data_IF_542928340178
#
_entry.id   IF_542928340178
#
_cell.length_a   1.000
_cell.length_b   1.000
_cell.length_c   1.000
_cell.angle_alpha   90.00
_cell.angle_beta   90.00
_cell.angle_gamma   90.00
#
_symmetry.space_group_name_H-M   'P 1'
#
loop_
_entity.id
_entity.type
_entity.pdbx_description
1 polymer ?
#
# COMPACT_ATOMS: atom_id res chain seq x y z
N UNK A 1 16.45 7.02 -11.45
CA UNK A 1 16.37 6.02 -9.77
C UNK A 1 16.38 6.91 -8.01
N UNK A 2 16.95 7.33 -7.78
CA UNK A 2 17.10 8.06 -6.38
C UNK A 2 15.91 9.08 -6.01
N UNK A 3 14.84 8.84 -6.59
CA UNK A 3 14.13 9.90 -6.46
C UNK A 3 12.98 9.74 -4.95
N UNK A 4 12.64 8.42 -5.35
CA UNK A 4 11.29 7.62 -4.38
C UNK A 4 11.96 6.90 -2.92
N UNK A 5 13.21 6.49 -2.85
CA UNK A 5 14.12 6.24 -2.11
C UNK A 5 14.49 7.59 -1.20
N UNK A 6 15.12 8.40 -1.92
CA UNK A 6 15.16 9.53 -1.37
C UNK A 6 14.00 10.91 -0.97
N UNK A 7 12.98 10.85 -0.88
CA UNK A 7 12.07 11.10 -0.88
C UNK A 7 11.60 10.46 0.85
N UNK A 8 11.48 8.78 0.65
CA UNK A 8 11.37 8.64 1.92
C UNK A 8 12.01 9.18 3.08
N UNK A 9 14.11 9.02 2.73
CA UNK A 9 15.03 9.42 3.57
C UNK A 9 14.43 10.69 4.22
N UNK A 10 14.05 11.88 3.07
CA UNK A 10 13.58 13.39 3.59
C UNK A 10 12.55 12.93 4.62
N UNK A 11 11.64 12.03 4.34
CA UNK A 11 10.69 12.04 5.09
C UNK A 11 10.82 11.72 6.83
N UNK A 12 11.71 10.12 6.76
CA UNK A 12 12.02 9.79 8.12
C UNK A 12 12.91 11.74 8.89
N UNK A 13 13.90 11.76 7.92
CA UNK A 13 14.78 13.50 8.53
C UNK A 13 13.80 14.50 8.86
N UNK A 14 12.63 14.38 8.33
CA UNK A 14 11.41 15.62 8.86
C UNK A 14 10.91 15.12 10.35
N UNK A 15 10.31 13.77 9.91
CA UNK A 15 9.94 13.33 11.36
C UNK A 15 11.11 13.28 12.42
N UNK A 16 12.39 13.26 12.12
CA UNK A 16 13.52 12.93 13.55
C UNK A 16 13.41 14.42 14.01
N UNK A 17 14.02 15.61 12.97
CA UNK A 17 13.90 16.70 13.35
C UNK A 17 12.71 17.16 13.52
N UNK A 18 11.56 17.05 13.81
CA UNK A 18 9.99 17.88 14.09
C UNK A 18 9.59 16.93 15.58
N UNK A 19 9.97 15.70 15.23
CA UNK A 19 8.86 14.89 16.44
C UNK A 19 10.30 13.83 16.90
N UNK A 20 11.04 13.52 16.87
CA UNK A 20 11.59 12.41 17.54
C UNK A 20 11.99 12.54 18.64
N UNK A 21 12.36 13.85 19.12
CA UNK A 21 12.97 14.54 20.77
C UNK A 21 11.89 14.29 21.57
N UNK A 22 10.68 14.57 21.27
CA UNK A 22 9.71 14.84 22.17
C UNK A 22 9.09 12.98 22.33
N UNK A 23 8.63 12.47 21.28
CA UNK A 23 8.06 11.03 21.01
C UNK A 23 9.42 10.47 21.68
N UNK A 24 10.92 10.06 21.77
CA UNK A 24 11.62 9.43 22.57
C UNK A 24 11.19 9.83 23.94
N UNK A 25 11.51 10.94 24.11
CA UNK A 25 11.77 11.37 25.75
C UNK A 25 10.46 10.06 26.61
N UNK A 26 9.81 10.31 26.19
CA UNK A 26 8.24 9.52 26.26
C UNK A 26 7.90 8.14 26.47
N UNK A 27 9.50 7.53 24.90
CA UNK A 27 9.10 6.15 24.78
C UNK A 27 10.64 5.38 24.51
N UNK A 28 11.69 6.19 25.52
CA UNK A 28 12.87 5.76 25.24
C UNK A 28 13.16 3.90 24.79
N UNK A 29 13.21 3.01 25.19
CA UNK A 29 12.90 1.78 24.61
C UNK A 29 12.17 1.25 23.22
N UNK A 30 11.24 2.16 22.93
CA UNK A 30 10.67 1.73 21.98
C UNK A 30 11.57 2.70 20.79
N UNK A 31 11.64 4.08 21.41
CA UNK A 31 13.11 4.37 20.37
C UNK A 31 14.19 3.82 19.72
N UNK A 32 14.55 2.91 21.23
CA UNK A 32 15.72 1.86 20.00
C UNK A 32 14.93 0.89 19.52
N UNK A 33 13.89 0.44 19.83
CA UNK A 33 13.48 -0.30 18.38
C UNK A 33 12.77 0.22 17.10
N UNK A 34 12.64 1.46 16.76
CA UNK A 34 12.55 1.58 15.95
C UNK A 34 13.57 2.26 15.11
N UNK A 35 14.80 2.69 15.62
CA UNK A 35 16.13 3.03 15.37
C UNK A 35 16.48 2.16 14.75
N UNK A 36 16.08 0.68 14.67
CA UNK A 36 16.58 -0.68 14.56
C UNK A 36 15.65 -1.03 13.40
N UNK A 37 14.74 -0.92 13.51
CA UNK A 37 13.44 -1.01 12.41
C UNK A 37 13.88 0.24 10.80
N UNK A 38 14.26 1.42 11.36
CA UNK A 38 14.37 2.30 10.18
C UNK A 38 16.27 1.90 9.87
N UNK A 39 16.82 1.47 10.38
CA UNK A 39 18.37 1.36 9.86
C UNK A 39 18.05 -0.04 9.46
N UNK A 40 17.25 -0.89 8.98
CA UNK A 40 16.68 -2.05 8.04
C UNK A 40 17.01 -1.95 6.58
N UNK A 41 16.36 -0.32 6.45
CA UNK A 41 16.41 0.39 5.58
C UNK A 41 15.07 0.36 4.45
N UNK A 42 15.02 -0.39 3.16
CA UNK A 42 13.53 -0.04 2.44
C UNK A 42 13.50 -1.26 1.78
N UNK A 43 12.11 -1.53 1.22
CA UNK A 43 12.06 -2.29 0.41
C UNK A 43 11.49 -1.89 -0.63
N UNK A 44 11.17 -1.55 -1.94
CA UNK A 44 11.17 -0.93 -3.00
C UNK A 44 10.51 -1.39 -4.49
N UNK A 45 9.92 -1.26 -5.03
CA UNK A 45 10.06 -1.37 -6.52
C UNK A 45 9.76 -0.38 -7.20
N UNK A 46 10.49 -0.41 -8.05
CA UNK A 46 11.09 1.39 -9.06
C UNK A 46 10.86 1.06 -10.09
N UNK A 47 9.84 -0.16 -10.82
CA UNK A 47 9.79 -0.12 -11.72
C UNK A 47 7.93 -0.21 -12.42
N UNK A 48 7.04 0.10 -11.79
CA UNK A 48 6.05 0.57 -11.70
C UNK A 48 5.11 1.56 -12.73
N UNK A 49 4.25 0.35 -13.51
CA UNK A 49 3.76 0.97 -14.97
C UNK A 49 2.80 2.52 -14.58
N UNK A 50 2.88 3.37 -15.19
CA UNK A 50 2.56 3.97 -15.36
C UNK A 50 0.61 3.61 -15.97
N UNK A 51 -0.37 4.12 -15.25
CA UNK A 51 -1.91 3.69 -15.52
C UNK A 51 -2.23 2.28 -15.87
N UNK A 52 -1.29 1.53 -14.83
CA UNK A 52 -1.40 0.30 -14.79
C UNK A 52 -2.49 -0.33 -13.67
N UNK A 53 -2.46 -1.72 -13.25
CA UNK A 53 -2.72 -2.67 -12.40
C UNK A 53 -1.80 -2.24 -11.10
N UNK A 54 -2.46 -1.65 -10.04
CA UNK A 54 -1.32 -1.41 -8.76
C UNK A 54 -1.66 -2.24 -8.05
N UNK A 55 -0.51 -3.17 -7.38
CA UNK A 55 -0.99 -4.35 -6.37
C UNK A 55 -0.40 -3.71 -4.98
N UNK A 56 -1.02 -3.74 -3.81
CA UNK A 56 -0.71 -2.67 -3.02
C UNK A 56 -0.76 -3.49 -1.54
N UNK A 57 0.53 -3.41 -0.48
CA UNK A 57 0.64 -4.36 0.54
C UNK A 57 0.70 -3.18 1.73
N UNK A 58 0.69 -3.85 2.69
CA UNK A 58 1.24 -2.51 4.10
C UNK A 58 2.51 -2.61 4.06
N UNK A 59 3.55 -2.98 4.41
CA UNK A 59 4.85 -3.09 4.58
C UNK A 59 5.40 -4.29 3.83
N UNK A 60 6.71 -4.15 3.82
CA UNK A 60 7.50 -5.48 3.53
C UNK A 60 8.03 -6.15 4.57
N UNK A 61 8.36 -7.37 4.29
CA UNK A 61 8.74 -8.52 5.37
C UNK A 61 10.08 -8.17 5.50
N UNK A 62 10.69 -8.63 6.94
CA UNK A 62 12.51 -8.26 7.14
C UNK A 62 12.62 -9.69 7.12
N UNK A 63 13.26 -10.58 6.43
CA UNK A 63 14.19 -11.98 6.50
C UNK A 63 15.56 -11.31 7.15
N UNK A 64 15.72 -12.07 8.19
CA UNK A 64 17.19 -11.36 8.96
C UNK A 64 18.02 -11.39 7.74
N UNK A 65 18.39 -11.93 6.92
CA UNK A 65 19.86 -12.08 6.12
C UNK A 65 19.93 -11.31 4.69
N UNK A 66 18.75 -10.35 4.32
CA UNK A 66 18.20 -9.93 3.83
C UNK A 66 18.89 -8.05 3.54
N UNK A 67 19.71 -7.62 2.38
CA UNK A 67 19.81 -6.49 2.84
C UNK A 67 18.38 -5.47 1.88
N UNK A 68 18.23 -4.09 2.12
CA UNK A 68 17.68 -3.52 1.94
C UNK A 68 17.77 -3.75 0.07
N UNK A 69 16.43 -3.94 -0.61
CA UNK A 69 16.30 -4.42 -1.82
C UNK A 69 15.27 -3.77 -2.95
N UNK A 70 15.98 -3.36 -3.53
CA UNK A 70 15.47 -2.52 -4.98
C UNK A 70 15.03 -3.62 -5.82
N UNK A 71 13.51 -3.97 -6.18
CA UNK A 71 13.37 -5.00 -6.87
C UNK A 71 12.58 -4.72 -8.21
N UNK A 72 12.58 -5.25 -9.38
CA UNK A 72 11.07 -5.18 -10.66
C UNK A 72 9.76 -6.42 -9.58
N UNK A 73 9.44 -6.07 -9.89
CA UNK A 73 7.79 -6.56 -9.48
C UNK A 73 7.89 -8.06 -10.49
N UNK A 74 8.52 -8.07 -11.51
CA UNK A 74 8.66 -9.00 -12.15
C UNK A 74 9.48 -10.21 -11.76
N UNK A 75 10.67 -9.49 -10.94
CA UNK A 75 11.34 -10.46 -10.15
C UNK A 75 11.02 -11.15 -8.76
N UNK A 76 9.95 -10.40 -8.08
CA UNK A 76 9.79 -10.83 -6.49
C UNK A 76 9.06 -12.12 -6.61
N UNK A 77 9.75 -13.29 -5.70
CA UNK A 77 9.61 -14.32 -5.79
C UNK A 77 9.19 -14.66 -4.04
N UNK A 78 8.57 -15.63 -3.85
CA UNK A 78 8.54 -16.47 -2.41
C UNK A 78 7.08 -16.91 -2.16
N UNK A 79 6.65 -16.89 -1.33
CA UNK A 79 5.36 -17.61 -0.88
C UNK A 79 4.05 -16.30 -0.98
N UNK A 80 4.33 -15.17 -0.71
CA UNK A 80 3.48 -14.06 -0.82
C UNK A 80 3.39 -13.71 -2.63
N UNK A 81 4.63 -13.68 -3.14
CA UNK A 81 4.35 -13.81 -4.35
C UNK A 81 3.99 -14.43 -5.50
N UNK A 82 4.32 -15.63 -5.21
CA UNK A 82 3.52 -16.86 -6.13
C UNK A 82 2.24 -17.22 -6.22
N UNK A 83 1.64 -16.35 -5.50
CA UNK A 83 -0.11 -16.40 -5.80
C UNK A 83 -0.33 -15.29 -6.63
N UNK A 84 0.04 -13.60 -6.19
CA UNK A 84 0.48 -12.54 -7.03
C UNK A 84 0.80 -12.80 -8.46
N UNK A 85 1.93 -13.52 -8.84
CA UNK A 85 2.41 -14.07 -9.57
C UNK A 85 1.60 -15.03 -10.87
N UNK A 86 0.56 -15.60 -10.31
CA UNK A 86 -0.10 -16.36 -10.77
C UNK A 86 -1.43 -15.63 -11.23
N UNK A 87 -1.84 -14.98 -10.67
CA UNK A 87 -2.79 -14.16 -10.34
C UNK A 87 -3.12 -13.28 -11.28
N UNK A 88 -1.92 -12.23 -11.46
CA UNK A 88 -1.40 -10.92 -12.38
C UNK A 88 -0.36 -11.91 -13.75
N UNK A 89 -0.29 -12.42 -13.72
CA UNK A 89 0.80 -13.25 -14.61
C UNK A 89 0.82 -12.26 -16.28
N UNK A 90 -0.40 -12.10 -16.69
CA UNK A 90 -0.59 -11.68 -18.38
C UNK A 90 -0.19 -10.11 -17.54
N UNK A 91 -0.58 -9.46 -16.60
CA UNK A 91 -0.15 -7.94 -16.64
C UNK A 91 0.81 -7.88 -16.27
N UNK A 92 1.99 -8.45 -15.51
CA UNK A 92 3.28 -8.29 -15.45
C UNK A 92 3.96 -8.64 -16.63
N UNK A 93 3.64 -10.02 -17.68
CA UNK A 93 4.41 -10.58 -18.82
C UNK A 93 3.80 -8.99 -19.96
N UNK A 94 3.09 -8.31 -19.41
CA UNK A 94 3.07 -7.14 -20.69
C UNK A 94 3.14 -5.72 -19.78
N UNK A 95 4.08 -5.92 -18.44
CA UNK A 95 4.63 -4.85 -18.25
C UNK A 95 3.15 -3.48 -18.01
N UNK A 96 1.61 -3.88 -17.37
CA UNK A 96 1.12 -3.21 -17.21
C UNK A 96 0.58 -3.75 -15.48
N UNK A 97 1.69 -4.03 -14.27
CA UNK A 97 1.02 -4.33 -13.24
C UNK A 97 2.58 -4.13 -12.48
N UNK A 98 2.12 -3.53 -11.51
CA UNK A 98 2.97 -2.90 -10.41
C UNK A 98 2.45 -3.18 -9.11
N UNK A 99 3.92 -2.78 -7.86
CA UNK A 99 3.70 -3.26 -6.27
C UNK A 99 3.92 -1.81 -6.04
N UNK A 100 3.27 -1.65 -5.02
CA UNK A 100 3.45 -0.69 -3.68
C UNK A 100 3.26 -1.32 -2.46
N UNK A 101 4.13 -0.98 -1.55
CA UNK A 101 3.60 -1.31 0.08
C UNK A 101 3.35 0.08 0.46
N UNK A 102 2.12 0.44 1.63
CA UNK A 102 1.95 1.52 2.17
C UNK A 102 3.16 2.36 2.84
N UNK A 103 3.99 1.40 3.66
CA UNK A 103 5.14 1.50 4.00
C UNK A 103 5.97 1.34 3.88
N UNK A 104 7.45 1.62 3.27
CA UNK A 104 8.64 1.04 2.79
C UNK A 104 9.46 0.29 4.22
N UNK A 105 9.12 0.72 5.32
CA UNK A 105 9.60 0.14 6.38
C UNK A 105 9.75 -1.31 6.57
N UNK A 106 10.74 -2.42 6.73
CA UNK A 106 10.94 -3.73 6.90
C UNK A 106 10.27 -4.05 8.16
N UNK A 107 9.53 -4.61 8.25
CA UNK A 107 8.65 -5.31 9.78
C UNK A 107 8.23 -6.55 9.48
N UNK A 108 8.10 -7.46 9.89
CA UNK A 108 8.12 -9.22 9.48
C UNK A 108 7.04 -9.34 10.59
N UNK A 109 6.34 -8.34 11.37
CA UNK A 109 5.07 -8.72 12.30
C UNK A 109 3.73 -7.20 12.32
N UNK A 110 3.80 -6.93 11.79
CA UNK A 110 2.57 -6.08 11.49
C UNK A 110 1.87 -5.35 12.50
N UNK A 111 0.84 -6.19 13.17
CA UNK A 111 0.39 -5.77 14.45
C UNK A 111 1.15 -5.62 15.58
N UNK A 112 2.19 -6.56 15.80
CA UNK A 112 3.28 -6.55 17.10
C UNK A 112 4.33 -5.55 17.08
N UNK A 113 4.98 -5.64 16.06
CA UNK A 113 5.98 -4.66 15.39
C UNK A 113 5.64 -3.03 15.19
N UNK A 114 5.20 -3.47 13.97
CA UNK A 114 5.16 -1.96 12.30
C UNK A 114 4.18 -0.55 14.06
N UNK A 115 2.76 -1.83 14.36
CA UNK A 115 1.57 -0.94 15.18
C UNK A 115 1.86 -0.06 16.43
N UNK A 116 2.97 -1.75 17.09
CA UNK A 116 4.08 -0.33 18.36
C UNK A 116 4.80 0.09 18.57
N UNK A 117 5.55 -0.01 17.22
CA UNK A 117 6.95 0.75 17.52
C UNK A 117 7.06 2.08 16.42
N UNK A 118 5.74 2.01 15.50
CA UNK A 118 6.62 2.94 14.29
C UNK A 118 5.23 4.08 15.01
N UNK A 119 5.59 5.43 15.34
CA UNK A 119 4.60 6.53 16.08
C UNK A 119 3.89 7.06 14.37
N UNK A 120 3.02 7.59 15.09
CA UNK A 120 1.71 8.14 14.12
C UNK A 120 2.27 8.98 12.77
N UNK A 121 3.17 10.07 13.54
CA UNK A 121 3.60 11.45 12.81
C UNK A 121 4.38 10.77 11.60
N UNK A 122 5.53 9.45 12.02
CA UNK A 122 6.26 8.41 11.03
C UNK A 122 5.26 8.29 10.33
N UNK A 123 3.88 7.50 10.41
CA UNK A 123 3.54 6.79 9.41
C UNK A 123 2.76 7.95 8.58
N UNK A 124 2.45 8.74 8.91
CA UNK A 124 1.86 9.86 8.67
C UNK A 124 3.47 10.59 7.09
N UNK A 125 3.93 10.98 7.37
CA UNK A 125 5.06 11.21 6.88
C UNK A 125 5.53 10.08 5.15
N UNK A 126 5.53 9.21 5.76
CA UNK A 126 6.25 7.99 5.02
C UNK A 126 4.74 8.13 3.94
N UNK A 127 3.71 7.69 4.66
CA UNK A 127 2.53 7.45 3.75
C UNK A 127 2.28 9.18 2.76
N UNK A 128 2.15 10.05 3.01
CA UNK A 128 2.48 11.03 2.04
C UNK A 128 3.37 10.51 0.74
N UNK A 129 4.36 9.91 1.04
CA UNK A 129 5.49 9.74 -0.19
C UNK A 129 4.71 9.22 -0.83
N UNK A 130 4.50 7.89 -0.53
CA UNK A 130 3.80 6.57 -0.97
C UNK A 130 2.25 7.23 -1.39
N UNK A 131 1.87 8.37 -1.09
CA UNK A 131 0.25 8.89 -2.00
C UNK A 131 0.88 9.41 -3.25
N UNK A 132 2.09 10.38 -3.15
CA UNK A 132 2.21 11.12 -4.17
C UNK A 132 2.88 10.19 -5.19
N UNK A 133 3.61 8.93 -4.86
CA UNK A 133 3.55 8.17 -6.01
C UNK A 133 2.40 7.65 -6.65
N UNK A 134 1.70 6.94 -5.44
CA UNK A 134 0.40 6.76 -6.39
C UNK A 134 -0.21 7.53 -7.23
N UNK A 135 -0.30 8.98 -7.03
CA UNK A 135 -0.76 9.73 -7.90
C UNK A 135 0.42 9.83 -9.34
N UNK A 136 1.07 9.76 -9.28
CA UNK A 136 2.48 10.12 -10.27
C UNK A 136 1.85 8.84 -10.87
N UNK A 137 1.72 7.42 -10.32
CA UNK A 137 1.58 6.25 -11.17
C UNK A 137 0.41 6.25 -11.61
N UNK A 138 -0.86 7.00 -11.30
CA UNK A 138 -2.16 7.17 -11.99
C UNK A 138 -2.50 5.81 -12.50
N UNK A 139 -2.67 4.97 -11.45
CA UNK A 139 -3.50 3.43 -11.71
C UNK A 139 -4.73 3.49 -11.84
N UNK A 140 -5.56 2.58 -12.75
CA UNK A 140 -6.72 2.28 -13.20
C UNK A 140 -7.43 1.19 -12.04
N UNK A 141 -6.35 0.58 -11.83
CA UNK A 141 -6.73 -0.04 -10.63
C UNK A 141 -5.98 -0.58 -9.53
N UNK A 142 -6.25 -0.12 -8.13
CA UNK A 142 -5.26 -0.96 -7.17
C UNK A 142 -6.09 -1.88 -6.36
N UNK A 143 -5.33 -2.82 -6.15
CA UNK A 143 -5.75 -3.85 -5.40
C UNK A 143 -4.54 -4.03 -4.14
N UNK A 144 -5.75 -3.68 -2.73
CA UNK A 144 -5.50 -3.69 -1.94
C UNK A 144 -5.59 -5.43 -1.01
N UNK A 145 -4.21 -5.74 -0.75
CA UNK A 145 -4.24 -7.14 -0.97
C UNK A 145 -4.24 -7.16 0.74
N UNK A 146 -4.85 -6.60 1.86
CA UNK A 146 -5.39 -6.37 3.52
C UNK A 146 -6.15 -5.72 3.18
N UNK A 147 -7.45 -6.36 3.74
CA UNK A 147 -8.39 -5.43 4.41
C UNK A 147 -8.38 -4.76 5.82
N UNK A 148 -7.21 -5.55 6.49
CA UNK A 148 -7.34 -4.51 7.82
C UNK A 148 -6.97 -3.51 7.45
N UNK A 149 -6.12 -3.00 6.56
CA UNK A 149 -5.06 -1.51 6.35
C UNK A 149 -5.94 -0.65 5.40
N UNK A 150 -7.37 -1.19 4.84
CA UNK A 150 -7.97 -0.52 3.66
C UNK A 150 -8.25 0.67 4.79
N UNK A 151 -8.44 1.41 5.58
CA UNK A 151 -8.44 2.20 6.33
C UNK A 151 -7.24 3.40 5.89
N UNK A 152 -6.28 3.62 5.45
CA UNK A 152 -4.83 4.14 5.34
C UNK A 152 -5.90 4.88 3.77
N UNK A 153 -6.32 4.23 2.86
CA UNK A 153 -6.86 4.83 1.55
C UNK A 153 -7.82 5.85 1.75
N UNK A 154 -8.68 5.70 2.95
CA UNK A 154 -10.00 6.39 3.17
C UNK A 154 -11.28 5.26 3.60
N UNK A 155 -11.12 4.30 3.30
CA UNK A 155 -12.21 2.90 3.95
C UNK A 155 -12.95 3.19 5.17
N UNK A 156 -12.02 4.33 6.15
CA UNK A 156 -13.21 4.26 7.64
C UNK A 156 -13.00 5.89 7.46
N UNK A 157 -13.97 6.33 7.21
CA UNK A 157 -14.50 8.06 7.59
C UNK A 157 -13.94 7.96 9.09
N UNK A 158 -13.92 7.61 9.91
CA UNK A 158 -13.43 8.31 11.54
C UNK A 158 -11.83 8.41 11.21
N UNK A 159 -10.50 7.33 10.35
CA UNK A 159 -9.38 7.38 9.88
C UNK A 159 -9.09 7.85 8.54
N UNK A 160 -9.64 8.79 8.28
CA UNK A 160 -9.36 8.79 6.78
C UNK A 160 -7.64 9.55 6.32
N UNK A 161 -6.83 8.48 6.25
CA UNK A 161 -5.21 8.83 5.66
C UNK A 161 -4.91 9.25 5.29
N UNK A 162 -4.93 8.91 3.91
CA UNK A 162 -4.57 9.52 2.14
C UNK A 162 -6.06 10.12 2.04
N UNK A 163 -7.02 10.35 2.51
CA UNK A 163 -8.25 11.21 2.36
C UNK A 163 -9.05 11.05 1.26
N UNK A 164 -8.77 9.48 0.34
CA UNK A 164 -10.01 9.28 -0.65
C UNK A 164 -11.35 9.49 -0.38
N UNK A 165 -11.79 10.18 -0.97
CA UNK A 165 -13.79 9.94 -0.44
C UNK A 165 -13.51 9.17 -1.99
N UNK A 166 -14.61 7.73 -1.48
CA UNK A 166 -14.74 6.53 -1.85
C UNK A 166 -16.31 6.10 -1.81
N UNK A 167 -16.46 5.75 -2.67
CA UNK A 167 -17.64 5.72 -3.81
C UNK A 167 -17.45 3.68 -3.99
N UNK A 168 -18.53 2.93 -2.59
CA UNK A 168 -18.70 1.80 -2.69
C UNK A 168 -19.41 1.18 -4.30
N UNK A 169 -18.88 0.25 -5.14
CA UNK A 169 -19.60 0.05 -6.23
C UNK A 169 -19.70 -1.38 -6.21
N UNK A 170 -20.67 -1.70 -7.11
CA UNK A 170 -21.24 -2.99 -6.83
C UNK A 170 -20.32 -4.16 -7.91
N UNK A 171 -19.97 -5.07 -7.58
CA UNK A 171 -18.89 -6.11 -7.84
C UNK A 171 -20.11 -7.13 -8.76
N UNK A 172 -19.26 -7.67 -9.96
CA UNK A 172 -19.94 -8.97 -10.39
C UNK A 172 -20.35 -10.13 -9.10
N UNK A 173 -21.62 -10.11 -9.93
CA UNK A 173 -21.79 -11.80 -8.63
C UNK A 173 -20.94 -12.72 -8.57
N UNK A 174 -19.89 -12.91 -9.57
CA UNK A 174 -19.10 -14.09 -9.13
C UNK A 174 -17.77 -12.98 -8.17
N UNK A 175 -17.79 -12.46 -8.29
CA UNK A 175 -16.60 -11.94 -6.77
C UNK A 175 -17.36 -11.40 -5.68
N UNK A 176 -18.74 -11.44 -5.61
CA UNK A 176 -19.06 -11.43 -4.10
C UNK A 176 -18.79 -12.13 -3.17
N UNK A 177 -18.20 -11.66 -1.69
CA UNK A 177 -18.15 -12.09 -1.02
C UNK A 177 -16.11 -12.03 -0.85
N UNK A 178 -15.61 -12.19 -2.24
CA UNK A 178 -13.90 -11.91 -2.47
C UNK A 178 -13.41 -10.43 -1.66
N UNK A 179 -13.82 -9.37 -1.79
CA UNK A 179 -13.50 -8.19 -1.35
C UNK A 179 -14.60 -7.16 -1.34
N UNK A 180 -14.45 -5.65 -1.62
CA UNK A 180 -15.49 -4.50 -2.26
C UNK A 180 -14.18 -3.59 -2.72
N UNK A 181 -15.11 -3.31 -3.69
CA UNK A 181 -14.95 -2.26 -4.97
C UNK A 181 -15.71 -1.18 -4.34
N UNK A 182 -14.33 0.43 -4.58
CA UNK A 182 -14.44 1.32 -4.38
C UNK A 182 -14.31 2.32 -6.05
N UNK A 183 -15.05 3.06 -5.91
CA UNK A 183 -14.41 4.44 -7.13
C UNK A 183 -14.24 5.52 -6.39
N UNK A 184 -12.64 5.76 -6.87
CA UNK A 184 -12.33 7.60 -6.35
C UNK A 184 -12.88 8.56 -7.04
N UNK A 185 -13.75 9.30 -6.07
CA UNK A 185 -14.41 10.77 -6.62
C UNK A 185 -13.71 12.01 -6.55
N UNK A 186 -12.73 11.67 -5.76
CA UNK A 186 -12.01 13.32 -5.41
C UNK A 186 -11.18 12.99 -3.75
N UNK A 187 -11.23 13.85 -2.82
CA UNK A 187 -10.53 13.76 -1.64
C UNK A 187 -11.38 14.58 -0.70
N UNK A 188 -11.80 13.74 0.27
CA UNK A 188 -12.27 14.31 1.77
C UNK A 188 -11.76 15.80 1.77
N UNK A 189 -12.60 17.04 2.33
CA UNK A 189 -11.90 17.83 2.96
C UNK A 189 -11.35 17.90 4.15
N UNK A 190 -10.12 18.92 4.68
CA UNK A 190 -9.33 19.16 5.10
C UNK A 190 -8.94 18.52 6.28
N UNK A 191 -10.44 18.87 7.04
CA UNK A 191 -11.07 18.48 8.37
C UNK A 191 -11.32 17.50 8.84
N UNK A 192 -11.96 16.34 7.85
CA UNK A 192 -11.33 14.94 7.79
C UNK A 192 -10.56 14.00 8.01
N UNK A 193 -9.03 14.99 7.54
CA UNK A 193 -7.93 14.15 6.94
C UNK A 193 -6.92 13.91 8.06
N UNK A 194 -6.09 13.43 8.57
CA UNK A 194 -5.18 12.99 9.41
C UNK A 194 -3.92 13.85 9.08
N UNK A 195 -3.77 13.28 7.96
CA UNK A 195 -2.47 14.25 7.04
C UNK A 195 -2.95 15.56 6.59
N UNK A 196 -2.46 16.24 6.85
CA UNK A 196 -3.31 17.73 6.54
C UNK A 196 -2.01 18.20 6.11
N UNK A 197 -1.27 17.91 5.48
CA UNK A 197 0.00 18.66 4.26
C UNK A 197 -0.20 18.43 3.33
N UNK A 198 -1.56 17.47 2.62
CA UNK A 198 -1.39 16.59 1.80
C UNK A 198 -2.19 17.15 0.53
N UNK A 199 -1.96 16.76 -0.54
CA UNK A 199 -2.40 16.95 -1.64
C UNK A 199 -4.17 17.51 -1.49
N UNK A 200 -4.35 18.95 -2.33
CA UNK A 200 -5.65 19.63 -2.39
C UNK A 200 -6.29 19.19 -3.24
N UNK A 201 -5.69 18.17 -4.29
CA UNK A 201 -6.56 17.53 -5.15
C UNK A 201 -5.93 16.45 -5.35
N UNK A 202 -6.54 15.53 -6.25
CA UNK A 202 -6.35 14.18 -6.97
C UNK A 202 -6.53 13.95 -7.93
N UNK A 203 -5.51 13.10 -8.71
CA UNK A 203 -5.38 13.08 -10.20
C UNK A 203 -6.31 11.55 -10.45
N UNK A 204 -6.54 11.11 -9.28
CA UNK A 204 -7.19 9.48 -9.18
C UNK A 204 -8.69 9.52 -9.24
N UNK A 205 -9.49 10.41 -9.44
CA UNK A 205 -10.88 10.46 -9.98
C UNK A 205 -10.75 9.33 -11.15
N UNK A 206 -12.11 8.37 -10.64
CA UNK A 206 -12.30 7.57 -11.68
C UNK A 206 -11.44 6.48 -11.60
N UNK A 207 -10.50 5.73 -10.78
CA UNK A 207 -9.60 5.10 -10.29
C UNK A 207 -10.30 4.15 -9.31
N UNK A 208 -10.06 2.91 -9.50
CA UNK A 208 -10.71 1.95 -8.34
C UNK A 208 -10.17 1.30 -7.62
N UNK A 209 -10.46 0.96 -6.53
CA UNK A 209 -9.85 0.30 -5.70
C UNK A 209 -10.57 -0.51 -5.18
N UNK A 210 -9.87 -2.05 -5.40
CA UNK A 210 -10.51 -3.44 -4.67
C UNK A 210 -9.68 -4.32 -3.66
N UNK A 211 -10.39 -3.54 -2.46
CA UNK A 211 -9.77 -4.26 -1.28
C UNK A 211 -10.14 -5.50 -0.94
N UNK A 212 -9.40 -6.51 -1.07
CA UNK A 212 -9.69 -8.06 -0.46
C UNK A 212 -8.62 -8.52 0.84
N UNK A 213 -8.88 -9.62 0.62
CA UNK A 213 -8.06 -10.58 1.87
C UNK A 213 -6.77 -10.63 1.36
N UNK A 214 -5.78 -11.01 2.68
CA UNK A 214 -4.56 -11.43 2.16
C UNK A 214 -4.50 -12.94 1.62
N UNK A 215 -4.34 -12.89 0.54
CA UNK A 215 -3.96 -14.34 -0.46
C UNK A 215 -3.35 -15.14 0.01
N UNK A 216 -1.95 -14.98 0.48
CA UNK A 216 -0.84 -15.70 0.99
C UNK A 216 -1.24 -16.91 2.11
N UNK A 217 -2.88 -16.50 2.70
CA UNK A 217 -3.08 -17.82 4.13
C UNK A 217 -4.71 -18.12 3.37
N UNK A 218 -5.09 -17.95 2.19
CA UNK A 218 -6.03 -18.48 1.83
C UNK A 218 -5.71 -19.81 0.76
N UNK A 219 -6.80 -20.66 0.63
CA UNK A 219 -6.99 -21.69 -0.12
C UNK A 219 -8.22 -21.50 -1.50
N UNK A 220 -7.74 -22.56 -2.61
CA UNK A 220 -8.57 -21.96 -3.81
C UNK A 220 -10.03 -21.78 -3.28
N UNK A 221 -10.47 -22.77 -2.53
CA UNK A 221 -11.82 -23.27 -1.82
C UNK A 221 -12.09 -22.27 -0.91
N UNK A 222 -11.75 -21.25 -0.32
CA UNK A 222 -11.85 -20.10 0.41
C UNK A 222 -12.76 -18.99 -0.11
N UNK A 223 -13.64 -18.92 0.29
CA UNK A 223 -14.11 -17.73 -0.21
C UNK A 223 -13.71 -16.15 -0.37
N UNK A 224 -12.59 -15.96 0.31
CA UNK A 224 -12.05 -15.04 -0.20
C UNK A 224 -10.81 -14.97 -1.04
N UNK A 225 -10.64 -16.05 -1.68
CA UNK A 225 -9.61 -16.72 -2.51
C UNK A 225 -9.83 -16.02 -3.64
N UNK A 226 -8.67 -14.96 -4.75
CA UNK A 226 -8.80 -14.30 -5.63
C UNK A 226 -7.87 -14.99 -6.52
N UNK A 227 -8.26 -15.69 -8.11
CA UNK A 227 -7.73 -16.30 -8.96
C UNK A 227 -7.76 -15.22 -9.94
N UNK A 228 -6.66 -15.71 -10.97
CA UNK A 228 -6.97 -15.08 -12.07
C UNK A 228 -7.54 -14.75 -13.24
N UNK A 229 -8.75 -15.32 -12.96
CA UNK A 229 -10.41 -15.40 -13.99
C UNK A 229 -10.80 -14.32 -12.96
N UNK A 230 -10.95 -14.22 -11.68
CA UNK A 230 -11.48 -12.97 -11.25
C UNK A 230 -10.67 -12.10 -11.43
N UNK A 231 -9.41 -12.08 -11.24
CA UNK A 231 -8.69 -10.45 -11.78
C UNK A 231 -9.17 -10.05 -13.69
N UNK A 232 -9.54 -11.43 -14.16
CA UNK A 232 -9.81 -10.92 -15.71
C UNK A 232 -11.36 -10.42 -15.36
N UNK A 233 -12.30 -11.00 -14.51
CA UNK A 233 -13.74 -10.26 -14.73
C UNK A 233 -13.58 -9.20 -14.09
N UNK A 234 -12.56 -8.35 -12.91
CA UNK A 234 -13.05 -7.77 -12.17
C UNK A 234 -12.36 -6.55 -13.41
N UNK A 235 -11.49 -6.69 -14.14
CA UNK A 235 -10.55 -5.71 -14.78
C UNK A 235 -12.19 -5.22 -15.86
N UNK A 236 -12.27 -6.49 -16.82
CA UNK A 236 -13.78 -6.36 -17.78
C UNK A 236 -14.78 -5.68 -16.94
N UNK A 237 -15.44 -5.44 -15.93
CA UNK A 237 -16.44 -5.26 -15.38
C UNK A 237 -16.07 -3.30 -15.46
N UNK A 238 -15.10 -2.75 -14.82
CA UNK A 238 -14.44 -1.52 -14.91
C UNK A 238 -13.78 -1.25 -16.02
N UNK A 239 -13.92 -1.58 -17.18
CA UNK A 239 -13.12 -1.64 -18.46
C UNK A 239 -11.79 -1.36 -18.78
N UNK A 240 -10.95 -2.10 -17.87
CA UNK A 240 -9.61 -2.20 -18.02
C UNK A 240 -9.17 -3.27 -18.91
N UNK A 241 -8.37 -3.21 -20.05
CA UNK A 241 -7.92 -4.27 -20.83
C UNK A 241 -6.52 -4.40 -21.35
#
# INVERSE_FOLDING_TARGET
MDSLENEYGIAIKRWENTYKATWSSNNEQIAKVLDVIIGRGFWLCLDNPIKGILLSGINPSYPKEEKAVYCSFNECSGRYWSRWNKNLRYYKSNNTAGYIDLFPLRVSKQKKEFEKYVPLELKAELLRVTQTEIERLKPQLIIHANKTSSFYYGTDPEHPWMGYDLQQVELPIELKGKGVLYRIKGLLNNANRINFETLHQTGLVGTYLFVCKMQNRLKEEDIGYISQNDITQLCNHIGIR
#
